data_IF_583023299268
#
_entry.id   IF_583023299268
#
_cell.length_a   1.000
_cell.length_b   1.000
_cell.length_c   1.000
_cell.angle_alpha   90.00
_cell.angle_beta   90.00
_cell.angle_gamma   90.00
#
_symmetry.space_group_name_H-M   'P 1'
#
loop_
_entity.id
_entity.type
_entity.pdbx_description
1 polymer ?
#
# COMPACT_ATOMS: atom_id res chain seq x y z
N UNK A 1 -20.43 -1.50 6.39
CA UNK A 1 -19.67 -0.15 6.09
C UNK A 1 -18.27 -0.37 5.93
N UNK A 2 -17.32 0.02 4.82
CA UNK A 2 -15.97 0.09 4.93
C UNK A 2 -15.41 0.86 6.24
N UNK A 3 -14.78 0.25 6.81
CA UNK A 3 -14.41 1.19 7.98
C UNK A 3 -13.01 2.16 7.56
N UNK A 4 -12.97 2.96 6.59
CA UNK A 4 -12.04 4.21 6.61
C UNK A 4 -12.21 5.53 7.67
N UNK A 5 -13.49 5.46 8.62
CA UNK A 5 -13.37 6.52 9.42
C UNK A 5 -12.56 6.15 10.67
N UNK A 6 -11.02 7.07 10.96
CA UNK A 6 -10.38 6.11 12.16
C UNK A 6 -8.66 6.26 11.77
N UNK A 7 -8.43 5.83 10.02
CA UNK A 7 -7.31 5.93 9.49
C UNK A 7 -6.53 7.23 10.01
N UNK A 8 -5.72 7.44 10.71
CA UNK A 8 -5.20 8.42 11.23
C UNK A 8 -3.61 8.14 10.11
N UNK A 9 -3.70 7.72 9.16
CA UNK A 9 -2.52 7.74 7.96
C UNK A 9 -2.90 9.55 7.50
N UNK A 10 -3.85 9.79 7.22
CA UNK A 10 -4.10 11.51 6.55
C UNK A 10 -3.33 12.34 7.62
N UNK A 11 -3.46 12.33 8.91
CA UNK A 11 -3.09 12.80 9.88
C UNK A 11 -1.13 13.06 9.87
N UNK A 12 -0.53 11.94 9.24
CA UNK A 12 0.44 11.62 9.54
C UNK A 12 1.50 11.99 8.50
N UNK A 13 0.60 12.53 7.56
CA UNK A 13 1.16 13.62 6.07
C UNK A 13 1.89 14.74 6.66
N UNK A 14 3.06 14.98 6.36
CA UNK A 14 3.33 16.01 6.59
C UNK A 14 2.73 18.12 6.39
N UNK A 15 2.04 18.63 6.87
CA UNK A 15 1.58 19.79 6.52
C UNK A 15 1.87 20.65 4.85
N UNK A 16 3.15 20.05 4.54
CA UNK A 16 3.43 20.34 2.87
C UNK A 16 3.37 19.60 2.02
N UNK A 17 2.44 18.45 2.32
CA UNK A 17 2.02 16.98 1.43
C UNK A 17 1.31 17.59 0.14
N UNK A 18 0.85 18.59 0.23
CA UNK A 18 0.04 19.29 -1.45
C UNK A 18 0.84 19.42 -2.11
N UNK A 19 1.81 20.62 -1.72
CA UNK A 19 3.34 20.92 -2.40
C UNK A 19 3.95 19.51 -2.96
N UNK A 20 4.35 18.58 -2.09
CA UNK A 20 4.94 17.27 -2.95
C UNK A 20 3.99 16.60 -3.31
N UNK A 21 3.38 16.61 -3.40
CA UNK A 21 2.00 15.30 -4.51
C UNK A 21 2.41 16.17 -5.57
N UNK A 22 2.39 17.37 -5.42
CA UNK A 22 2.42 18.56 -6.69
C UNK A 22 3.61 18.06 -7.68
N UNK A 23 4.75 18.40 -6.87
CA UNK A 23 5.99 18.25 -7.34
C UNK A 23 6.33 16.73 -8.26
N UNK A 24 6.02 15.96 -6.83
CA UNK A 24 5.58 14.37 -7.79
C UNK A 24 4.88 13.94 -8.66
N UNK A 25 4.01 14.61 -8.87
CA UNK A 25 3.13 14.53 -10.26
C UNK A 25 3.93 15.56 -11.57
N UNK A 26 4.29 16.46 -11.32
CA UNK A 26 5.14 17.29 -12.03
C UNK A 26 6.06 16.48 -12.85
N UNK A 27 6.79 16.51 -11.58
CA UNK A 27 7.93 15.54 -11.86
C UNK A 27 7.63 13.79 -12.84
N UNK A 28 6.75 13.72 -12.39
CA UNK A 28 5.89 12.19 -13.39
C UNK A 28 5.53 12.28 -14.85
N UNK A 29 5.14 13.45 -15.36
CA UNK A 29 4.63 14.00 -16.09
C UNK A 29 3.32 13.68 -16.13
N UNK A 30 2.67 13.70 -15.04
CA UNK A 30 1.02 13.34 -14.37
C UNK A 30 1.05 12.19 -14.98
N UNK A 31 1.71 11.27 -15.27
CA UNK A 31 1.20 9.85 -15.66
C UNK A 31 1.54 8.61 -14.65
N UNK A 32 1.09 7.93 -14.51
CA UNK A 32 1.39 6.78 -13.99
C UNK A 32 3.07 6.35 -14.23
N UNK A 33 3.37 5.89 -13.13
CA UNK A 33 4.96 5.33 -12.91
C UNK A 33 4.68 4.03 -13.12
N UNK A 34 3.58 3.35 -12.78
CA UNK A 34 3.84 1.56 -12.77
C UNK A 34 4.53 1.01 -14.19
N UNK A 35 5.00 -0.02 -13.78
CA UNK A 35 5.62 -0.36 -15.25
C UNK A 35 5.16 -2.19 -15.66
N UNK A 36 4.91 -2.63 -16.79
CA UNK A 36 3.90 -3.78 -16.91
C UNK A 36 4.88 -4.61 -16.92
N UNK A 37 5.00 -6.11 -17.16
CA UNK A 37 5.72 -7.11 -16.98
C UNK A 37 7.07 -7.12 -18.10
N UNK A 38 6.86 -6.18 -19.22
CA UNK A 38 7.57 -5.53 -20.31
C UNK A 38 8.20 -4.73 -20.15
N UNK A 39 8.33 -3.73 -18.79
CA UNK A 39 8.89 -2.65 -18.26
C UNK A 39 8.14 -1.19 -19.41
N UNK A 40 7.02 -1.39 -19.77
CA UNK A 40 6.19 -0.02 -20.31
C UNK A 40 5.37 0.69 -19.66
N UNK A 41 5.76 1.96 -19.42
CA UNK A 41 4.54 2.66 -18.42
C UNK A 41 3.12 2.33 -18.58
N UNK A 42 2.35 2.45 -17.68
CA UNK A 42 0.96 2.45 -17.97
C UNK A 42 0.93 4.06 -18.59
N UNK A 43 -0.35 4.21 -19.43
CA UNK A 43 -0.38 5.23 -20.54
C UNK A 43 -1.59 6.21 -19.26
N UNK A 44 -2.14 5.98 -18.28
CA UNK A 44 -3.03 6.42 -17.41
C UNK A 44 -2.42 7.66 -16.81
N UNK A 45 -3.44 8.96 -16.69
CA UNK A 45 -3.30 9.86 -15.89
C UNK A 45 -3.00 9.49 -14.38
N UNK A 46 -2.17 9.81 -14.02
CA UNK A 46 -1.86 9.82 -12.34
C UNK A 46 -2.71 10.46 -11.63
N UNK A 47 -3.38 10.37 -10.66
CA UNK A 47 -4.74 10.78 -10.28
C UNK A 47 -3.78 10.57 -8.76
N UNK A 48 -2.78 9.75 -8.27
CA UNK A 48 -2.81 9.48 -6.76
C UNK A 48 -1.34 9.57 -7.01
N UNK A 49 -0.59 10.09 -5.45
CA UNK A 49 0.57 9.72 -4.96
C UNK A 49 0.75 8.80 -3.96
N UNK A 50 1.84 8.15 -4.21
CA UNK A 50 1.62 6.43 -3.35
C UNK A 50 3.38 6.46 -3.06
N UNK A 51 3.45 5.80 -1.78
CA UNK A 51 4.85 5.71 -1.34
C UNK A 51 5.34 4.39 -1.88
N UNK A 52 6.78 4.24 -2.17
CA UNK A 52 7.32 2.85 -3.04
C UNK A 52 7.53 2.12 -2.25
N UNK A 53 8.17 2.46 -0.75
CA UNK A 53 8.37 1.44 0.57
C UNK A 53 7.21 2.29 0.99
N UNK A 54 6.48 1.33 2.27
CA UNK A 54 5.64 1.97 3.12
C UNK A 54 6.36 1.83 4.46
N UNK A 55 5.50 3.39 5.02
CA UNK A 55 6.19 4.54 5.72
C UNK A 55 5.61 5.92 6.12
N UNK A 56 6.38 6.42 6.84
CA UNK A 56 6.80 7.89 7.18
C UNK A 56 7.41 8.45 6.73
N UNK A 57 8.23 7.78 5.34
CA UNK A 57 8.69 8.55 4.48
C UNK A 57 8.64 9.33 3.55
N UNK A 58 8.32 10.52 3.45
CA UNK A 58 7.27 11.77 2.41
C UNK A 58 8.49 12.30 1.22
N UNK A 59 9.52 11.57 1.63
CA UNK A 59 10.69 12.41 0.02
C UNK A 59 10.21 11.85 -0.97
N UNK A 60 10.91 12.86 -1.89
CA UNK A 60 10.08 12.42 -3.40
C UNK A 60 10.98 11.30 -3.81
N UNK A 61 12.10 10.08 -3.36
CA UNK A 61 12.51 9.44 -3.82
C UNK A 61 11.63 8.68 -3.71
N UNK A 62 10.91 8.28 -2.66
CA UNK A 62 10.44 7.43 -1.58
C UNK A 62 8.77 7.25 -2.72
N UNK A 63 8.41 8.42 -2.89
CA UNK A 63 6.81 8.60 -3.84
C UNK A 63 7.04 8.47 -5.26
N UNK A 64 5.47 8.12 -5.68
CA UNK A 64 5.42 7.54 -7.30
C UNK A 64 4.21 7.57 -7.63
N UNK A 65 3.88 8.41 -8.57
CA UNK A 65 2.34 8.99 -9.14
C UNK A 65 1.66 7.41 -9.79
N UNK A 66 0.98 7.72 -9.19
CA UNK A 66 0.19 6.53 -9.69
C UNK A 66 -1.54 6.42 -10.15
N UNK A 67 -1.74 5.77 -10.86
CA UNK A 67 -3.13 5.79 -11.54
C UNK A 67 -4.52 5.09 -10.70
N UNK A 68 -5.45 5.52 -10.66
CA UNK A 68 -6.71 4.80 -9.75
C UNK A 68 -6.40 3.39 -9.70
N UNK A 69 -6.54 2.75 -10.88
CA UNK A 69 -6.06 1.56 -10.81
C UNK A 69 -5.66 0.77 -10.04
N UNK A 70 -4.18 1.34 -10.56
CA UNK A 70 -2.49 0.61 -9.89
C UNK A 70 -2.40 1.21 -8.65
N UNK A 71 -3.30 2.17 -8.20
CA UNK A 71 -3.10 2.60 -6.52
C UNK A 71 -4.31 1.77 -5.50
N UNK A 72 -5.21 1.22 -6.58
CA UNK A 72 -6.10 0.00 -5.77
C UNK A 72 -5.43 -1.16 -5.73
N UNK A 73 -4.80 -1.99 -6.45
CA UNK A 73 -4.24 -2.60 -7.02
C UNK A 73 -3.01 -3.15 -5.80
N UNK A 74 -2.37 -2.06 -5.52
CA UNK A 74 -1.13 -2.19 -5.10
C UNK A 74 -2.08 -1.89 -3.05
N UNK A 75 -2.95 -1.16 -2.84
CA UNK A 75 -3.60 -0.97 -1.69
C UNK A 75 -4.56 -1.99 -0.97
N UNK A 76 -4.61 -3.11 -2.33
CA UNK A 76 -5.44 -4.31 -1.86
C UNK A 76 -4.09 -5.17 -1.87
N UNK A 77 -3.28 -5.56 -2.71
CA UNK A 77 -1.71 -6.65 -2.29
C UNK A 77 -1.32 -6.20 -1.07
N UNK A 78 -1.57 -5.21 0.04
CA UNK A 78 -0.94 -4.77 1.11
C UNK A 78 -1.84 -5.30 2.06
N UNK A 79 -3.06 -4.65 1.86
CA UNK A 79 -4.48 -5.66 2.78
C UNK A 79 -4.37 -6.62 2.94
N UNK A 80 -3.81 -7.70 1.97
CA UNK A 80 -4.09 -9.22 1.95
C UNK A 80 -2.65 -9.35 2.44
N UNK A 81 -1.54 -8.66 2.19
CA UNK A 81 -0.30 -9.43 2.98
C UNK A 81 -0.53 -8.65 4.55
N UNK A 82 -1.01 -7.79 5.12
CA UNK A 82 -1.05 -7.62 6.20
C UNK A 82 -2.04 -8.35 6.84
N UNK A 83 -3.33 -9.14 6.63
CA UNK A 83 -4.50 -10.25 6.99
C UNK A 83 -3.56 -10.86 6.88
N UNK A 84 -2.86 -11.68 6.00
CA UNK A 84 -2.05 -12.89 5.78
C UNK A 84 -1.08 -13.03 7.24
N UNK A 85 -0.20 -11.86 7.93
CA UNK A 85 0.31 -11.40 8.81
C UNK A 85 -0.24 -11.57 9.75
N UNK A 86 -1.38 -11.34 9.72
CA UNK A 86 -2.11 -11.13 11.26
C UNK A 86 -3.18 -12.61 11.59
N UNK A 87 -2.94 -13.73 10.79
CA UNK A 87 -3.61 -14.57 10.72
C UNK A 87 -2.29 -15.89 10.84
N UNK A 88 -1.30 -15.71 10.67
CA UNK A 88 0.17 -16.37 10.87
C UNK A 88 0.10 -16.19 12.35
N UNK A 89 0.47 -14.51 13.19
CA UNK A 89 0.26 -14.39 14.25
C UNK A 89 -0.64 -14.94 15.46
N UNK A 90 -2.18 -14.88 14.61
CA UNK A 90 -3.06 -15.63 15.92
C UNK A 90 -3.04 -16.92 15.49
N UNK A 91 -2.57 -17.59 14.48
CA UNK A 91 -2.62 -19.24 14.67
C UNK A 91 -0.81 -19.82 15.08
N UNK A 92 0.04 -18.73 15.14
CA UNK A 92 0.99 -19.10 15.82
C UNK A 92 0.74 -18.89 17.05
N UNK A 93 -0.13 -18.52 18.05
CA UNK A 93 -0.59 -18.59 19.31
C UNK A 93 -1.22 -19.33 20.07
N UNK A 94 -2.73 -19.67 18.67
CA UNK A 94 -3.47 -20.75 19.07
C UNK A 94 -3.10 -22.22 18.35
N UNK A 95 -1.79 -22.79 18.47
CA UNK A 95 -1.28 -23.98 17.95
C UNK A 95 -1.71 -24.90 19.42
N UNK A 96 -2.96 -25.98 18.66
CA UNK A 96 -2.70 -27.18 19.77
C UNK A 96 -1.38 -28.14 19.97
N UNK A 97 -1.57 -28.23 21.61
CA UNK A 97 -0.14 -28.18 21.87
C UNK A 97 -0.15 -29.92 22.37
N UNK A 98 -1.51 -30.41 22.30
CA UNK A 98 -1.68 -32.02 22.40
C UNK A 98 -2.16 -32.69 21.28
N UNK A 99 -1.57 -33.68 21.46
CA UNK A 99 -2.31 -35.02 20.39
C UNK A 99 -3.62 -35.18 21.00
N UNK A 100 -4.27 -35.23 20.35
CA UNK A 100 -5.64 -35.58 20.66
C UNK A 100 -5.62 -37.19 21.21
N UNK A 101 -6.16 -37.81 22.37
CA UNK A 101 -5.55 -39.37 22.64
C UNK A 101 -6.32 -40.31 21.70
N UNK A 102 -7.26 -39.77 20.71
CA UNK A 102 -7.63 -40.39 19.54
C UNK A 102 -7.13 -40.91 18.33
N UNK A 103 -5.63 -40.24 18.18
CA UNK A 103 -4.59 -40.36 16.93
C UNK A 103 -3.85 -41.66 17.09
N UNK A 104 -4.49 -42.89 17.85
CA UNK A 104 -3.92 -44.70 17.84
C UNK A 104 -4.11 -45.16 16.82
#
# INVERSE_FOLDING_TARGET
>A
MPNWAGSDRRDRLPADWPRIRLRVLRRDGNRCTHRNQYGERCEELATDVDHIVPGDDHREFNLRSLCGFHQQAKSSREGALALTAKRRRINQWFKPTETHPGYI
#
